data_IF_836829937762
#
_entry.id   IF_836829937762
#
_cell.length_a   1.000
_cell.length_b   1.000
_cell.length_c   1.000
_cell.angle_alpha   90.00
_cell.angle_beta   90.00
_cell.angle_gamma   90.00
#
_symmetry.space_group_name_H-M   'P 1'
#
loop_
_entity.id
_entity.type
_entity.pdbx_description
1 polymer ?
#
# COMPACT_ATOMS: atom_id res chain seq x y z
N UNK A 1 9.47 9.42 27.04
CA UNK A 1 10.08 8.71 26.77
C UNK A 1 9.56 7.81 25.39
N UNK A 2 9.99 7.81 24.45
CA UNK A 2 9.30 7.29 23.41
C UNK A 2 9.63 6.14 23.33
N UNK A 3 8.66 5.07 23.82
CA UNK A 3 9.16 3.60 23.45
C UNK A 3 9.45 3.58 22.07
N UNK A 4 10.89 2.86 22.07
CA UNK A 4 11.38 2.10 20.80
C UNK A 4 10.37 1.18 20.37
N UNK A 5 9.95 1.40 19.09
CA UNK A 5 8.22 0.69 18.19
C UNK A 5 9.21 -0.86 18.06
N UNK A 6 8.70 -1.83 17.97
CA UNK A 6 9.10 -2.99 17.99
C UNK A 6 9.46 -3.36 16.90
N UNK A 7 10.66 -4.22 16.26
CA UNK A 7 11.41 -4.41 15.15
C UNK A 7 10.98 -5.65 14.62
N UNK A 8 10.14 -5.90 14.02
CA UNK A 8 10.22 -7.01 13.39
C UNK A 8 10.67 -7.98 12.23
N UNK A 9 11.15 -8.67 12.32
CA UNK A 9 12.27 -9.96 11.41
C UNK A 9 11.40 -10.73 10.36
N UNK A 10 11.00 -10.46 8.79
CA UNK A 10 10.26 -11.35 8.14
C UNK A 10 9.37 -10.46 7.08
N UNK A 11 8.38 -11.24 6.42
CA UNK A 11 7.65 -10.63 5.63
C UNK A 11 6.18 -10.91 6.31
N UNK A 12 5.93 -9.47 6.22
CA UNK A 12 4.10 -9.21 6.56
C UNK A 12 3.08 -8.62 5.64
N UNK A 13 2.47 -8.79 5.31
CA UNK A 13 1.40 -8.13 4.58
C UNK A 13 0.78 -6.97 5.33
N UNK A 14 -0.13 -6.15 4.48
CA UNK A 14 -0.61 -5.15 4.45
C UNK A 14 -1.33 -4.48 3.41
N UNK A 15 -2.58 -3.25 3.92
CA UNK A 15 -2.84 -2.06 2.68
C UNK A 15 -2.46 -1.25 2.36
N UNK A 16 -2.55 -1.21 1.21
CA UNK A 16 -2.42 0.47 1.03
C UNK A 16 -2.81 1.07 0.13
N UNK A 17 -2.86 2.14 -0.08
CA UNK A 17 -3.43 3.12 -1.19
C UNK A 17 -2.06 4.24 -1.90
N UNK A 18 -2.24 4.09 -3.20
CA UNK A 18 -1.52 4.86 -4.17
C UNK A 18 -2.05 5.49 -4.97
N UNK A 19 -1.28 6.65 -5.15
CA UNK A 19 -1.86 7.97 -6.23
C UNK A 19 -1.40 7.04 -7.88
N UNK A 20 -2.32 6.59 -8.65
CA UNK A 20 -1.45 6.68 -10.34
C UNK A 20 -1.68 7.85 -11.10
N UNK A 21 0.25 7.97 -11.51
CA UNK A 21 0.50 8.83 -12.71
C UNK A 21 0.34 8.67 -13.96
N UNK A 22 -0.43 9.03 -14.71
CA UNK A 22 -0.17 8.79 -16.42
C UNK A 22 0.83 9.54 -16.61
N UNK A 23 1.76 9.10 -17.23
CA UNK A 23 2.38 9.78 -18.63
C UNK A 23 1.67 9.83 -19.47
N UNK A 24 1.80 11.40 -20.20
CA UNK A 24 1.72 11.58 -21.34
C UNK A 24 2.80 10.84 -22.25
N UNK A 25 2.72 10.98 -23.49
CA UNK A 25 2.93 9.83 -24.32
C UNK A 25 4.33 9.28 -24.41
N UNK A 26 5.46 10.07 -23.91
CA UNK A 26 6.58 9.31 -23.79
C UNK A 26 7.01 9.12 -21.98
N UNK A 27 6.00 9.55 -20.63
CA UNK A 27 6.54 8.61 -19.73
C UNK A 27 5.65 7.60 -19.19
N UNK A 28 6.23 6.56 -18.63
CA UNK A 28 5.50 5.76 -17.58
C UNK A 28 4.44 6.16 -16.47
N UNK A 29 3.46 4.87 -16.95
CA UNK A 29 2.62 5.31 -16.43
C UNK A 29 3.24 4.67 -14.61
N UNK A 30 2.46 5.25 -13.52
CA UNK A 30 3.72 4.88 -12.20
C UNK A 30 2.59 5.32 -11.05
N UNK A 31 2.59 4.43 -9.59
CA UNK A 31 2.26 4.38 -8.65
C UNK A 31 3.19 5.36 -8.08
N UNK A 32 2.42 6.36 -7.16
CA UNK A 32 3.20 7.27 -6.41
C UNK A 32 2.81 7.42 -5.08
N UNK A 33 3.32 7.51 -3.56
CA UNK A 33 2.62 7.90 -2.75
C UNK A 33 1.82 8.70 -2.26
N UNK A 34 0.82 9.02 -1.33
CA UNK A 34 -0.37 10.15 -1.49
C UNK A 34 0.13 10.96 -0.87
N UNK A 35 1.28 10.95 0.01
CA UNK A 35 1.91 12.17 0.67
C UNK A 35 3.16 12.90 0.63
N UNK A 36 4.10 11.74 0.70
CA UNK A 36 5.71 11.72 0.16
C UNK A 36 6.29 10.51 0.30
N UNK A 37 6.93 10.66 -0.98
CA UNK A 37 8.04 9.61 -1.41
C UNK A 37 8.13 8.30 -1.95
N UNK A 38 8.63 8.17 -3.17
CA UNK A 38 9.00 6.91 -3.59
C UNK A 38 7.89 6.50 -5.21
N UNK A 39 8.56 6.77 -6.25
CA UNK A 39 8.13 5.94 -7.47
C UNK A 39 8.02 4.92 -6.89
N UNK A 40 6.63 3.83 -6.88
CA UNK A 40 7.14 1.99 -6.79
C UNK A 40 7.60 1.76 -7.61
N UNK A 41 8.12 0.66 -7.55
CA UNK A 41 9.04 -0.36 -8.44
C UNK A 41 7.95 -1.36 -9.34
N UNK A 42 8.15 -1.14 -10.64
CA UNK A 42 7.01 -2.01 -11.35
C UNK A 42 7.76 -3.37 -11.31
N UNK A 43 6.61 -4.36 -11.75
CA UNK A 43 7.20 -5.75 -12.25
C UNK A 43 7.53 -6.36 -11.15
N UNK A 44 6.86 -6.71 -9.48
CA UNK A 44 7.11 -7.12 -8.43
C UNK A 44 8.21 -6.59 -7.95
N UNK A 45 8.78 -5.48 -8.36
CA UNK A 45 10.53 -5.22 -7.64
C UNK A 45 10.15 -4.46 -5.85
N UNK A 46 11.27 -5.13 -5.70
CA UNK A 46 10.88 -3.95 -4.05
C UNK A 46 11.47 -2.77 -3.97
N UNK A 47 10.24 -1.73 -3.87
CA UNK A 47 10.39 -0.40 -3.78
C UNK A 47 11.24 -0.69 -2.43
N UNK A 48 12.35 0.79 -1.86
CA UNK A 48 13.11 0.84 -0.76
C UNK A 48 12.39 2.41 -0.38
N UNK A 49 12.45 2.78 1.16
CA UNK A 49 12.14 3.38 1.77
C UNK A 49 13.54 4.29 1.34
N UNK A 50 13.05 5.77 1.71
CA UNK A 50 14.22 6.93 1.19
C UNK A 50 14.01 8.11 2.32
N UNK A 51 14.52 8.39 3.19
CA UNK A 51 15.03 9.72 3.77
C UNK A 51 14.79 10.83 2.95
N UNK A 52 14.37 11.63 2.52
CA UNK A 52 14.49 12.69 1.58
C UNK A 52 14.50 14.22 2.68
N UNK A 53 14.35 14.38 3.71
CA UNK A 53 13.80 15.16 4.51
C UNK A 53 15.43 15.88 5.08
N UNK A 54 16.07 17.21 4.72
CA UNK A 54 17.12 17.15 5.38
C UNK A 54 17.41 17.61 7.30
N UNK A 55 16.18 17.78 7.36
CA UNK A 55 15.91 17.51 9.21
C UNK A 55 16.10 16.39 9.67
N UNK A 56 15.69 15.70 8.99
CA UNK A 56 15.88 14.05 9.99
C UNK A 56 16.51 12.99 8.95
N UNK A 57 17.88 13.79 8.19
CA UNK A 57 19.15 12.89 7.36
C UNK A 57 19.54 12.03 8.41
N UNK A 58 19.47 10.44 8.51
CA UNK A 58 19.71 9.93 9.09
C UNK A 58 21.01 8.54 8.21
N UNK A 59 21.94 8.05 9.15
CA UNK A 59 22.37 6.95 8.46
C UNK A 59 22.06 5.67 8.46
N UNK A 60 21.45 4.98 7.39
CA UNK A 60 21.15 3.72 7.45
C UNK A 60 19.97 3.49 6.44
N UNK A 61 19.12 2.86 6.48
CA UNK A 61 17.33 2.23 5.66
C UNK A 61 16.97 2.70 6.83
N UNK A 62 16.00 3.67 6.54
CA UNK A 62 14.86 3.52 6.96
C UNK A 62 13.76 2.64 7.26
N UNK A 63 12.90 2.47 8.00
CA UNK A 63 12.19 3.17 9.27
C UNK A 63 14.09 3.34 10.38
N UNK A 64 14.00 4.11 11.15
CA UNK A 64 14.84 4.74 11.75
C UNK A 64 13.92 5.03 13.18
N UNK A 65 14.45 4.62 15.02
CA UNK A 65 14.33 5.36 15.53
C UNK A 65 14.23 7.28 15.48
N UNK A 66 13.49 7.67 15.99
CA UNK A 66 13.54 9.03 15.85
C UNK A 66 13.15 9.75 14.25
N UNK A 67 13.12 9.01 13.39
CA UNK A 67 12.89 9.50 12.12
C UNK A 67 10.72 9.39 11.88
N UNK A 68 10.63 9.87 10.62
CA UNK A 68 9.30 9.68 10.49
C UNK A 68 9.14 8.69 8.73
N UNK A 69 10.25 8.55 8.37
CA UNK A 69 10.40 7.79 7.11
C UNK A 69 10.02 6.37 6.56
N UNK A 70 9.20 5.79 5.95
CA UNK A 70 9.46 4.29 5.53
C UNK A 70 7.98 4.53 4.48
N UNK A 71 7.74 2.89 4.40
CA UNK A 71 6.88 2.77 3.57
C UNK A 71 5.53 2.31 4.02
N UNK A 72 4.63 3.11 4.44
CA UNK A 72 3.43 2.95 5.20
C UNK A 72 2.52 2.04 4.51
N UNK A 73 1.96 1.27 5.56
CA UNK A 73 0.80 -0.01 4.99
C UNK A 73 -0.54 -0.02 6.63
N UNK A 74 -1.47 -0.09 6.53
CA UNK A 74 -2.54 -0.70 7.44
C UNK A 74 -2.33 -2.48 7.39
N UNK A 75 -2.40 -2.41 8.49
CA UNK A 75 -2.68 -4.21 8.86
C UNK A 75 -4.11 -4.37 8.73
N UNK A 76 -4.58 -5.75 7.54
CA UNK A 76 -5.64 -6.10 7.14
C UNK A 76 -6.36 -6.36 7.66
N UNK A 77 -7.22 -4.97 8.50
CA UNK A 77 -8.60 -5.23 9.60
C UNK A 77 -9.83 -4.67 8.92
N UNK A 78 -10.68 -4.91 9.75
CA UNK A 78 -12.22 -4.13 9.13
C UNK A 78 -12.27 -2.71 9.20
N UNK A 79 -11.53 -2.34 9.74
CA UNK A 79 -11.79 -0.61 10.04
C UNK A 79 -10.83 0.15 8.73
N UNK A 80 -9.57 -0.38 8.59
CA UNK A 80 -8.69 0.06 7.62
C UNK A 80 -9.36 -0.21 6.39
N UNK A 81 -9.47 -1.72 6.40
CA UNK A 81 -10.41 -2.26 4.85
C UNK A 81 -11.60 -1.43 4.67
N UNK A 82 -12.39 -1.34 5.18
CA UNK A 82 -13.61 -0.93 5.08
C UNK A 82 -13.25 0.89 4.65
N UNK A 83 -12.17 1.54 5.43
CA UNK A 83 -12.10 3.06 4.82
C UNK A 83 -11.68 2.55 3.20
N UNK A 84 -10.23 2.07 3.41
CA UNK A 84 -10.21 2.20 1.98
C UNK A 84 -10.68 1.33 0.87
N UNK A 85 -11.47 0.49 1.05
CA UNK A 85 -12.97 0.15 0.24
C UNK A 85 -13.60 1.25 -0.04
N UNK A 86 -14.14 1.98 0.86
CA UNK A 86 -15.33 3.01 0.80
C UNK A 86 -14.27 4.35 0.11
N UNK A 87 -13.38 4.92 0.81
CA UNK A 87 -12.71 5.93 -0.48
C UNK A 87 -12.85 6.30 -1.21
N UNK A 88 -12.24 4.73 -2.02
CA UNK A 88 -11.65 4.80 -3.29
C UNK A 88 -12.46 4.75 -4.16
N UNK A 89 -14.00 3.59 -3.58
CA UNK A 89 -15.34 3.73 -4.56
C UNK A 89 -16.17 4.85 -4.90
N UNK A 90 -15.75 5.70 -3.72
CA UNK A 90 -16.51 7.44 -3.62
C UNK A 90 -15.51 7.76 -4.64
N UNK A 91 -14.20 7.79 -5.25
CA UNK A 91 -13.45 8.11 -6.28
C UNK A 91 -13.88 7.74 -7.76
N UNK A 92 -14.55 6.70 -7.76
CA UNK A 92 -14.51 5.66 -9.19
C UNK A 92 -16.03 6.14 -9.35
N UNK A 93 -17.26 6.76 -9.06
CA UNK A 93 -18.67 7.04 -9.52
C UNK A 93 -18.36 8.14 -10.31
N UNK A 94 -17.58 9.57 -9.85
CA UNK A 94 -17.34 10.80 -10.39
C UNK A 94 -16.89 10.26 -11.87
N UNK A 95 -17.73 9.88 -13.09
CA UNK A 95 -17.69 9.86 -13.96
C UNK A 95 -17.45 11.21 -15.00
N UNK A 96 -16.72 11.83 -14.48
CA UNK A 96 -16.22 13.24 -15.35
C UNK A 96 -14.80 13.15 -15.32
N UNK A 97 -14.84 12.59 -17.51
CA UNK A 97 -14.27 13.01 -18.30
C UNK A 97 -13.02 13.55 -18.08
N UNK A 98 -11.87 12.82 -18.44
CA UNK A 98 -10.73 13.29 -19.16
C UNK A 98 -10.12 14.55 -18.98
N UNK A 99 -9.35 14.44 -17.70
CA UNK A 99 -7.99 15.20 -17.80
C UNK A 99 -6.92 14.19 -17.17
N UNK A 100 -6.04 14.46 -17.33
CA UNK A 100 -4.88 13.64 -16.91
C UNK A 100 -5.12 13.36 -15.41
N UNK A 101 -5.95 12.23 -14.94
CA UNK A 101 -6.33 12.69 -13.51
C UNK A 101 -5.63 11.65 -12.75
N UNK A 102 -4.64 11.86 -11.99
CA UNK A 102 -4.53 11.31 -10.57
C UNK A 102 -5.62 10.49 -10.01
N UNK A 103 -5.69 9.19 -10.18
CA UNK A 103 -7.06 8.20 -9.41
C UNK A 103 -6.02 7.49 -8.57
N UNK A 104 -6.79 7.31 -7.58
CA UNK A 104 -6.67 6.41 -6.11
C UNK A 104 -6.60 5.11 -6.51
N UNK A 105 -5.54 4.35 -6.23
CA UNK A 105 -5.53 2.87 -6.34
C UNK A 105 -5.29 1.96 -5.19
N UNK A 106 -6.09 1.02 -4.61
CA UNK A 106 -5.51 0.30 -3.08
C UNK A 106 -5.36 -1.10 -3.37
N UNK A 107 -4.92 -1.49 -2.48
CA UNK A 107 -4.55 -3.02 -3.00
C UNK A 107 -3.84 -3.37 -1.87
N UNK A 108 -3.21 -5.12 -1.82
CA UNK A 108 -2.40 -5.64 -0.63
C UNK A 108 -0.67 -4.98 -1.13
N UNK A 109 0.07 -5.07 -0.21
CA UNK A 109 1.37 -4.98 -0.27
C UNK A 109 2.23 -6.03 0.50
N UNK A 110 3.30 -6.89 0.65
CA UNK A 110 4.15 -7.57 0.91
C UNK A 110 5.58 -6.27 1.43
N UNK A 111 5.51 -6.56 2.35
CA UNK A 111 6.91 -5.63 3.49
C UNK A 111 8.02 -6.40 3.84
N UNK A 112 8.63 -6.05 4.11
CA UNK A 112 10.32 -6.56 4.48
C UNK A 112 11.48 -5.84 4.66
N UNK A 113 12.58 -6.32 5.43
CA UNK A 113 13.21 -5.77 6.16
C UNK A 113 13.43 -5.42 7.63
N UNK A 114 13.79 -3.95 7.50
CA UNK A 114 12.89 -3.54 8.72
C UNK A 114 11.74 -2.92 9.29
N UNK A 115 11.06 -3.91 9.50
CA UNK A 115 9.17 -3.51 9.73
C UNK A 115 9.22 -2.63 11.43
N UNK A 116 8.72 -1.36 11.59
CA UNK A 116 7.87 -1.05 12.57
C UNK A 116 7.23 -1.05 13.00
N UNK A 117 6.19 -2.18 13.86
CA UNK A 117 4.92 -1.97 13.70
C UNK A 117 4.55 -1.16 14.70
N UNK A 118 2.68 -0.77 14.04
CA UNK A 118 2.18 0.25 15.34
C UNK A 118 0.57 -0.63 15.51
N UNK A 119 0.01 -0.27 16.30
CA UNK A 119 -1.69 -0.99 16.42
C UNK A 119 -2.31 -1.27 15.11
N UNK A 120 -2.14 0.21 14.41
CA UNK A 120 -3.05 0.23 13.39
C UNK A 120 -2.63 -0.26 12.07
N UNK A 121 -0.80 -0.49 11.71
CA UNK A 121 -0.30 -0.62 10.86
C UNK A 121 1.16 -1.00 11.37
N UNK A 122 2.01 -0.16 10.11
CA UNK A 122 3.43 -0.40 9.91
C UNK A 122 3.91 0.40 9.20
N UNK A 123 5.20 0.78 9.09
CA UNK A 123 6.43 0.92 8.04
C UNK A 123 7.34 0.35 7.88
N UNK A 124 7.66 0.11 6.74
CA UNK A 124 8.84 -0.82 6.64
C UNK A 124 9.53 -0.40 5.08
N UNK A 125 11.29 -0.95 5.69
CA UNK A 125 12.47 -0.36 4.96
C UNK A 125 12.02 -0.96 3.29
N UNK A 126 11.16 -2.15 3.02
CA UNK A 126 11.39 -2.57 1.53
C UNK A 126 9.43 -2.45 1.46
N UNK A 127 8.56 -2.70 0.64
CA UNK A 127 7.37 -2.79 0.45
C UNK A 127 7.33 -3.05 -1.61
N UNK A 128 6.58 -3.73 -1.69
CA UNK A 128 5.92 -3.80 -3.11
C UNK A 128 4.62 -4.59 -3.16
N UNK A 129 3.63 -3.95 -4.30
CA UNK A 129 2.33 -4.60 -4.53
C UNK A 129 2.68 -5.77 -4.46
N UNK A 130 1.44 -6.54 -4.35
CA UNK A 130 1.23 -8.20 -4.93
C UNK A 130 -0.10 -8.13 -5.19
N UNK A 131 -1.22 -7.47 -4.64
CA UNK A 131 -2.48 -7.19 -5.49
C UNK A 131 -3.00 -5.81 -5.60
N UNK A 132 -3.55 -5.79 -6.13
CA UNK A 132 -4.78 -4.78 -6.38
C UNK A 132 -6.08 -5.20 -6.19
N UNK A 133 -7.28 -3.84 -5.65
CA UNK A 133 -7.97 -4.59 -5.45
C UNK A 133 -9.29 -4.16 -6.26
N UNK A 134 -10.15 -4.42 -6.67
CA UNK A 134 -11.19 -4.14 -7.84
C UNK A 134 -12.60 -3.85 -7.16
N UNK A 135 -13.67 -3.35 -6.81
CA UNK A 135 -15.16 -3.76 -6.51
C UNK A 135 -15.69 -4.05 -7.86
N UNK A 136 -16.21 -5.19 -7.29
CA UNK A 136 -16.84 -6.16 -7.98
C UNK A 136 -18.13 -5.55 -9.12
N UNK A 137 -18.38 -4.44 -8.56
CA UNK A 137 -19.56 -3.58 -9.50
C UNK A 137 -19.16 -2.61 -10.35
N UNK A 138 -17.29 -2.39 -9.76
CA UNK A 138 -16.79 -1.58 -10.88
C UNK A 138 -16.51 -1.14 -12.12
N UNK A 139 -17.09 -0.82 -13.32
CA UNK A 139 -16.93 -0.04 -14.16
C UNK A 139 -16.34 -1.17 -15.33
N UNK A 140 -16.32 -1.25 -16.63
CA UNK A 140 -15.29 -1.61 -17.77
C UNK A 140 -13.97 -1.56 -17.34
N UNK A 141 -14.46 0.36 -17.95
CA UNK A 141 -12.89 0.94 -18.05
C UNK A 141 -12.11 1.06 -17.18
N UNK A 142 -12.58 1.03 -16.12
CA UNK A 142 -11.96 0.79 -14.55
C UNK A 142 -11.43 0.12 -14.55
N UNK A 143 -12.10 -1.17 -14.48
CA UNK A 143 -11.48 -2.68 -14.48
C UNK A 143 -10.46 -2.89 -15.39
N UNK A 144 -10.46 -2.48 -16.80
CA UNK A 144 -9.27 -2.71 -17.70
C UNK A 144 -8.06 -2.14 -17.31
N UNK A 145 -8.32 -0.82 -17.00
CA UNK A 145 -7.28 0.32 -16.82
C UNK A 145 -6.21 -0.49 -15.35
N UNK A 146 -7.19 -0.74 -14.52
CA UNK A 146 -6.70 -1.46 -13.18
C UNK A 146 -5.86 -2.97 -13.54
N UNK A 147 -6.31 -3.50 -14.61
CA UNK A 147 -5.32 -4.20 -15.42
C UNK A 147 -4.46 -4.43 -16.15
N UNK A 148 -4.36 -3.40 -16.74
CA UNK A 148 -3.49 -2.38 -17.42
C UNK A 148 -2.40 -1.90 -16.40
N UNK A 149 -2.43 -1.43 -15.23
CA UNK A 149 -1.67 -1.02 -13.82
C UNK A 149 -1.47 -2.89 -13.49
N UNK A 150 -2.10 -3.72 -13.08
CA UNK A 150 -1.57 -4.84 -12.60
C UNK A 150 -0.74 -5.26 -13.17
N UNK A 151 -0.90 -5.48 -14.60
CA UNK A 151 0.10 -6.33 -15.97
C UNK A 151 1.58 -5.28 -15.38
N UNK A 152 1.44 -4.17 -15.74
CA UNK A 152 2.63 -2.96 -15.28
C UNK A 152 3.57 -3.86 -13.81
N UNK A 153 2.84 -3.69 -13.09
CA UNK A 153 3.18 -3.71 -11.22
C UNK A 153 3.09 -5.68 -11.66
N UNK A 154 3.25 -6.44 -12.65
CA UNK A 154 3.23 -8.00 -11.94
C UNK A 154 2.46 -8.39 -11.02
N UNK A 155 1.23 -7.87 -10.79
CA UNK A 155 0.40 -7.92 -10.01
C UNK A 155 -0.71 -8.64 -10.40
N UNK A 156 -1.68 -9.38 -9.41
CA UNK A 156 -2.95 -9.66 -9.86
C UNK A 156 -3.99 -8.84 -9.16
N UNK A 157 -5.61 -8.94 -9.82
CA UNK A 157 -6.13 -7.52 -9.35
C UNK A 157 -7.62 -8.63 -8.16
N UNK A 158 -7.39 -8.53 -7.01
CA UNK A 158 -8.73 -8.72 -6.34
C UNK A 158 -10.40 -8.30 -6.69
N UNK A 159 -11.14 -8.95 -6.91
CA UNK A 159 -12.72 -8.91 -7.02
C UNK A 159 -13.23 -8.82 -5.85
N UNK A 160 -13.73 -7.61 -5.24
CA UNK A 160 -14.22 -7.77 -3.73
C UNK A 160 -15.62 -7.47 -3.96
N UNK A 161 -16.47 -7.67 -3.49
CA UNK A 161 -17.97 -6.79 -3.51
C UNK A 161 -18.27 -6.11 -2.11
N UNK A 162 -17.38 -5.99 -1.13
CA UNK A 162 -17.31 -5.41 0.19
C UNK A 162 -15.61 -5.60 0.60
N UNK A 163 -15.53 -5.00 2.44
CA UNK A 163 -14.21 -4.83 2.34
C UNK A 163 -13.84 -6.33 2.93
N UNK A 164 -14.81 -6.79 3.72
CA UNK A 164 -14.40 -8.54 4.11
C UNK A 164 -14.12 -9.23 2.97
N UNK A 165 -14.21 -9.11 1.62
CA UNK A 165 -13.79 -9.71 0.47
C UNK A 165 -12.10 -9.30 1.07
N UNK A 166 -11.99 -8.52 1.01
CA UNK A 166 -10.38 -7.86 0.86
C UNK A 166 -9.69 -8.86 2.08
N UNK A 167 -10.28 -8.66 3.33
CA UNK A 167 -9.80 -8.55 4.36
C UNK A 167 -9.10 -10.62 4.28
N UNK A 168 -10.46 -11.35 4.06
CA UNK A 168 -10.38 -12.62 3.87
C UNK A 168 -9.44 -12.96 2.72
N UNK A 169 -9.22 -12.57 1.20
CA UNK A 169 -7.77 -12.69 0.29
C UNK A 169 -7.02 -12.13 0.95
N UNK A 170 -6.50 -11.39 1.89
CA UNK A 170 -5.35 -11.27 2.62
C UNK A 170 -4.99 -12.19 3.62
N UNK A 171 -6.02 -12.71 4.44
CA UNK A 171 -5.73 -13.89 5.12
C UNK A 171 -5.33 -14.97 4.31
N UNK A 172 -6.21 -15.55 3.00
CA UNK A 172 -5.82 -16.42 2.06
C UNK A 172 -3.93 -16.43 1.65
N UNK A 173 -4.25 -15.22 1.10
CA UNK A 173 -2.39 -14.83 0.92
C UNK A 173 -1.86 -14.86 1.78
N UNK A 174 -1.71 -15.04 3.38
CA UNK A 174 -0.72 -15.19 4.12
C UNK A 174 -0.15 -14.54 4.22
N UNK A 175 0.95 -14.53 5.68
CA UNK A 175 1.98 -13.21 6.26
C UNK A 175 1.28 -11.94 6.90
N UNK A 176 -0.66 -11.97 7.32
CA UNK A 176 -1.09 -10.62 7.75
C UNK A 176 -0.63 -11.36 9.30
N UNK A 177 -0.27 -10.26 10.29
CA UNK A 177 -0.27 -10.26 12.00
C UNK A 177 -1.54 -10.24 12.47
N UNK A 178 -1.29 -11.17 12.96
CA UNK A 178 -2.35 -11.46 13.99
C UNK A 178 -2.52 -10.37 14.71
N UNK A 179 -4.26 -9.87 15.69
CA UNK A 179 -4.05 -9.37 16.69
C UNK A 179 -3.35 -9.45 18.07
N UNK A 180 -3.19 -10.56 18.30
CA UNK A 180 -2.18 -10.99 19.56
C UNK A 180 -0.82 -10.71 19.04
N UNK A 181 -0.60 -11.43 17.91
CA UNK A 181 1.02 -10.76 17.55
C UNK A 181 1.28 -9.34 17.96
N UNK A 182 0.43 -8.65 17.42
CA UNK A 182 0.78 -7.08 17.05
C UNK A 182 0.48 -7.10 18.76
N UNK A 183 0.07 -7.27 19.47
CA UNK A 183 -0.01 -6.89 20.96
C UNK A 183 1.09 -7.49 21.82
N UNK A 184 1.47 -7.85 21.36
CA UNK A 184 2.33 -9.53 21.79
C UNK A 184 4.38 -8.41 21.26
N UNK A 185 4.08 -7.70 20.52
CA UNK A 185 4.66 -7.04 19.87
C UNK A 185 5.05 -5.64 20.71
N UNK A 186 3.89 -5.05 20.77
CA UNK A 186 3.87 -3.90 21.49
C UNK A 186 4.20 -3.58 22.80
N UNK A 187 3.74 -4.71 23.71
CA UNK A 187 4.43 -4.65 24.93
C UNK A 187 5.56 -4.29 25.46
#
# INVERSE_FOLDING_TARGET
MTADSPLFSGTILGLRAWTVRIGLPSSTTRLEALVTEADWEPGGAWTRARCGVPEHLHDGPAPQPGCSCGLYAWHPRPGPARRLFTDNVASVEDDHAMAPVDFSVFGVVEAAGVIEVHQTGFRAERARPVAFVAGADWGEGLRAGLGELAGIYGVEVISARDWRDVVAACEELGGVLSEARVDELLE
#
